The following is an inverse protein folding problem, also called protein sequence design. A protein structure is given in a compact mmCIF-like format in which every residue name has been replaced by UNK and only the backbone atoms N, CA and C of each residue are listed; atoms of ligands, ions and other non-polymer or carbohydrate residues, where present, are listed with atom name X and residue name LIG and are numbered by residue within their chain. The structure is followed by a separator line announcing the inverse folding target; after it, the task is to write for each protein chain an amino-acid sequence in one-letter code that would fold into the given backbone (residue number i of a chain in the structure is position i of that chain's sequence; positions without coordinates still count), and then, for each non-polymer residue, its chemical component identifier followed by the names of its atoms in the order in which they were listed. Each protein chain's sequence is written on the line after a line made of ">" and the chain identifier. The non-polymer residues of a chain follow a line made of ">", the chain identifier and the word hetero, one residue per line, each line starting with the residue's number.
data_IF_379501877120
#
_entry.id   IF_379501877120
#
_cell.length_a   1.000
_cell.length_b   1.000
_cell.length_c   1.000
_cell.angle_alpha   90.00
_cell.angle_beta   90.00
_cell.angle_gamma   90.00
#
_symmetry.space_group_name_H-M   'P 1'
#
loop_
_entity.id
_entity.type
_entity.pdbx_description
1 polymer ?
#
# COMPACT_ATOMS: atom_id res chain seq x y z
N UNK A 1 25.30 18.55 0.51
CA UNK A 1 24.35 18.46 1.53
C UNK A 1 24.28 17.18 2.29
N UNK A 2 24.47 17.14 2.88
CA UNK A 2 24.49 15.74 3.84
C UNK A 2 23.00 15.53 3.75
N UNK A 3 22.43 14.14 3.35
CA UNK A 3 20.86 14.09 4.00
C UNK A 3 21.18 13.88 5.19
N UNK A 4 20.04 13.96 5.78
CA UNK A 4 19.81 13.52 7.07
C UNK A 4 19.14 12.29 7.24
N UNK A 5 19.89 11.28 8.33
CA UNK A 5 19.08 9.66 8.35
C UNK A 5 17.74 9.83 8.14
N UNK A 6 17.54 8.48 7.70
CA UNK A 6 15.70 8.41 7.37
C UNK A 6 14.87 8.40 8.28
N UNK A 7 15.78 7.73 9.33
CA UNK A 7 15.46 7.72 11.28
C UNK A 7 15.06 8.68 11.73
N UNK A 8 16.08 10.02 11.18
CA UNK A 8 15.55 11.45 12.03
C UNK A 8 14.43 12.16 11.51
N UNK A 9 14.40 11.75 10.36
CA UNK A 9 13.11 12.30 9.38
C UNK A 9 11.78 11.54 9.09
N UNK A 10 11.86 10.41 9.68
CA UNK A 10 10.84 9.75 10.02
C UNK A 10 9.21 9.77 10.94
N UNK A 11 9.71 10.55 12.24
CA UNK A 11 8.36 10.46 13.01
C UNK A 11 8.02 11.61 12.29
N UNK A 12 8.87 12.54 12.21
CA UNK A 12 7.67 14.13 11.60
C UNK A 12 7.02 13.68 10.21
N UNK A 13 7.36 12.90 8.96
CA UNK A 13 6.83 12.16 7.83
C UNK A 13 5.66 11.51 8.13
N UNK A 14 5.83 10.37 8.83
CA UNK A 14 4.78 9.59 9.90
C UNK A 14 3.78 10.62 10.48
N UNK A 15 3.80 11.90 11.01
CA UNK A 15 2.54 12.16 11.90
C UNK A 15 1.93 13.05 10.41
N UNK A 16 3.01 13.78 9.61
CA UNK A 16 2.09 14.20 8.38
C UNK A 16 1.46 13.65 7.41
N UNK A 17 2.01 12.10 7.58
CA UNK A 17 1.17 11.38 6.15
C UNK A 17 -0.01 11.09 7.25
N UNK A 18 0.02 10.60 8.43
CA UNK A 18 -1.48 10.53 9.45
C UNK A 18 -2.46 11.90 9.42
N UNK A 19 -1.74 12.70 9.40
CA UNK A 19 -2.42 14.28 9.63
C UNK A 19 -3.18 14.41 8.45
N UNK A 20 -2.44 14.33 7.13
CA UNK A 20 -3.11 14.00 5.95
C UNK A 20 -4.22 13.26 5.77
N UNK A 21 -4.09 12.01 6.27
CA UNK A 21 -5.54 11.03 6.10
C UNK A 21 -6.50 11.29 6.89
N UNK A 22 -5.91 11.90 7.71
CA UNK A 22 -7.58 12.14 8.37
C UNK A 22 -7.98 13.14 8.45
N UNK A 23 -7.35 14.42 7.85
CA UNK A 23 -7.71 15.56 7.18
C UNK A 23 -8.66 15.30 6.00
N UNK A 24 -8.83 14.61 5.10
CA UNK A 24 -9.32 13.75 4.54
C UNK A 24 -10.95 13.58 4.67
N UNK A 25 -11.60 12.92 3.29
CA UNK A 25 -13.05 12.07 3.62
C UNK A 25 -12.31 10.61 3.77
N UNK A 26 -12.78 9.99 4.60
CA UNK A 26 -12.83 8.33 4.24
C UNK A 26 -13.28 8.08 2.64
N UNK A 27 -11.72 7.10 2.02
CA UNK A 27 -12.20 6.69 0.63
C UNK A 27 -13.35 5.70 0.78
N UNK A 28 -14.20 6.05 -0.43
CA UNK A 28 -15.41 4.62 -1.04
C UNK A 28 -13.96 3.32 -1.52
N UNK A 29 -12.88 4.29 -1.85
CA UNK A 29 -11.98 3.21 -3.13
C UNK A 29 -10.42 3.49 -2.57
N UNK A 30 -9.76 2.56 -2.84
CA UNK A 30 -8.23 2.34 -2.32
C UNK A 30 -7.48 1.16 -3.58
N UNK A 31 -6.42 1.72 -4.20
CA UNK A 31 -5.65 1.08 -4.87
C UNK A 31 -4.36 1.15 -4.65
N UNK A 32 -3.77 -0.22 -4.43
CA UNK A 32 -2.60 -0.36 -3.63
C UNK A 32 -1.58 -1.28 -4.95
N UNK A 33 -0.48 -0.34 -5.09
CA UNK A 33 0.41 -0.55 -6.41
C UNK A 33 1.53 -1.07 -5.94
N UNK A 34 2.50 -1.51 -6.64
CA UNK A 34 4.03 -2.22 -6.67
C UNK A 34 4.16 -2.44 -8.21
N UNK A 35 5.25 -2.77 -8.39
CA UNK A 35 5.95 -3.14 -9.73
C UNK A 35 5.55 -4.11 -10.40
N UNK A 36 5.35 -5.48 -10.07
CA UNK A 36 4.65 -6.61 -10.63
C UNK A 36 3.34 -7.14 -10.29
N UNK A 37 2.96 -6.44 -8.99
CA UNK A 37 1.65 -7.26 -8.93
C UNK A 37 1.71 -8.23 -8.56
N UNK A 38 2.50 -8.78 -7.95
CA UNK A 38 2.55 -10.25 -7.63
C UNK A 38 3.13 -10.76 -6.12
N UNK A 39 3.51 -10.01 -5.18
CA UNK A 39 3.83 -9.86 -4.28
C UNK A 39 3.11 -8.71 -3.09
N UNK A 40 3.68 -7.34 -3.32
CA UNK A 40 3.83 -6.31 -2.15
C UNK A 40 2.02 -5.85 -2.15
N UNK A 41 1.62 -5.72 -3.50
CA UNK A 41 0.42 -5.03 -3.73
C UNK A 41 -0.91 -5.67 -3.83
N UNK A 42 -0.68 -7.27 -3.91
CA UNK A 42 -1.87 -8.48 -3.56
C UNK A 42 -2.12 -8.38 -1.76
N UNK A 43 -0.29 -8.61 -1.61
CA UNK A 43 -0.73 -8.71 -0.20
C UNK A 43 -1.32 -7.67 0.51
N UNK A 44 -1.24 -6.62 0.76
CA UNK A 44 -1.53 -5.30 1.06
C UNK A 44 -2.76 -4.87 0.91
N UNK A 45 -3.56 -5.16 -0.32
CA UNK A 45 -4.66 -4.98 -0.71
C UNK A 45 -5.46 -6.18 -0.14
N UNK A 46 -5.09 -7.70 0.09
CA UNK A 46 -5.89 -8.77 0.77
C UNK A 46 -5.64 -8.30 2.35
N UNK A 47 -5.09 -7.83 2.92
CA UNK A 47 -4.81 -7.52 4.40
C UNK A 47 -5.59 -5.95 4.61
N UNK A 48 -5.51 -5.12 3.74
CA UNK A 48 -5.95 -3.95 3.90
C UNK A 48 -7.86 -3.96 4.10
N UNK A 49 -8.27 -5.10 2.73
CA UNK A 49 -9.41 -5.48 2.87
C UNK A 49 -10.19 -6.03 4.32
N UNK A 50 -9.24 -7.31 4.30
CA UNK A 50 -9.43 -7.92 5.78
C UNK A 50 -9.87 -6.76 7.21
N UNK A 51 -9.33 -6.20 6.81
CA UNK A 51 -8.77 -5.04 7.88
C UNK A 51 -9.78 -4.16 8.11
N UNK A 52 -10.84 -3.60 7.05
CA UNK A 52 -11.80 -2.61 6.75
C UNK A 52 -12.83 -3.44 6.78
N UNK A 53 -13.10 -4.79 7.28
CA UNK A 53 -14.69 -5.46 7.30
C UNK A 53 -14.48 -6.64 6.34
N UNK A 54 -13.60 -6.94 5.37
CA UNK A 54 -13.49 -8.30 4.47
C UNK A 54 -14.50 -7.93 3.17
N UNK A 55 -15.62 -8.62 3.18
CA UNK A 55 -16.80 -8.89 1.97
C UNK A 55 -17.34 -7.75 2.27
N UNK A 56 -17.76 -7.40 3.57
CA UNK A 56 -18.81 -6.50 3.97
C UNK A 56 -18.35 -5.20 4.68
N UNK A 57 -17.44 -5.04 3.91
CA UNK A 57 -17.08 -3.69 4.16
C UNK A 57 -17.06 -2.64 2.44
N UNK A 58 -17.27 -1.28 3.13
CA UNK A 58 -17.80 -0.21 2.34
C UNK A 58 -16.98 0.27 1.29
N UNK A 59 -15.41 0.01 1.70
CA UNK A 59 -14.42 0.20 1.39
C UNK A 59 -14.05 -1.02 -0.26
N UNK A 60 -13.66 -0.29 -1.38
CA UNK A 60 -13.49 -1.13 -2.47
C UNK A 60 -12.10 -0.84 -2.60
N UNK A 61 -11.15 -2.36 -2.38
CA UNK A 61 -9.77 -2.19 -2.20
C UNK A 61 -9.61 -2.90 -3.32
N UNK A 62 -8.82 -2.31 -4.71
CA UNK A 62 -7.97 -3.58 -5.46
C UNK A 62 -6.38 -3.38 -5.72
N UNK A 63 -5.96 -3.99 -6.29
CA UNK A 63 -4.23 -3.92 -6.34
C UNK A 63 -4.04 -4.14 -8.04
N UNK A 64 -3.20 -3.52 -8.59
CA UNK A 64 -2.21 -3.17 -9.62
C UNK A 64 -0.56 -3.16 -9.69
N UNK A 65 0.15 -3.52 -10.73
CA UNK A 65 1.40 -2.95 -11.35
C UNK A 65 1.52 -2.76 -12.48
N UNK A 66 2.84 -1.71 -12.26
CA UNK A 66 3.41 -0.82 -13.08
C UNK A 66 4.22 -2.48 -14.79
N UNK A 67 4.11 -3.16 -14.12
CA UNK A 67 4.46 -4.35 -14.97
C UNK A 67 3.76 -5.60 -15.17
N UNK A 68 3.71 -5.97 -16.22
CA UNK A 68 3.02 -7.60 -17.06
C UNK A 68 1.60 -8.17 -16.37
N UNK A 69 0.67 -8.13 -16.62
CA UNK A 69 -0.51 -8.53 -16.24
C UNK A 69 -0.64 -9.99 -16.45
N UNK A 70 -1.69 -11.04 -15.57
CA UNK A 70 -1.74 -12.20 -15.60
C UNK A 70 -0.92 -12.46 -14.65
N UNK A 71 0.31 -12.78 -14.30
CA UNK A 71 0.69 -13.86 -13.68
C UNK A 71 0.16 -13.98 -12.57
N UNK A 72 0.72 -15.15 -11.66
CA UNK A 72 0.18 -15.59 -10.10
C UNK A 72 1.57 -14.98 -9.49
N UNK A 73 0.82 -14.90 -8.36
CA UNK A 73 1.63 -14.76 -7.02
C UNK A 73 2.68 -15.90 -6.70
N UNK A 74 4.03 -15.89 -6.67
CA UNK A 74 5.27 -16.82 -6.29
C UNK A 74 5.12 -17.72 -5.24
N UNK A 75 5.30 -18.93 -5.25
CA UNK A 75 4.86 -19.64 -4.13
C UNK A 75 5.47 -19.15 -3.23
N UNK A 76 6.67 -18.66 -2.48
CA UNK A 76 7.27 -18.05 -1.60
C UNK A 76 6.34 -16.78 -1.06
N UNK A 77 5.55 -16.38 -2.22
CA UNK A 77 4.56 -14.92 -1.53
C UNK A 77 3.54 -15.94 -1.16
N UNK A 78 3.30 -16.82 -2.03
CA UNK A 78 1.58 -17.36 -1.59
C UNK A 78 1.89 -18.06 0.02
N UNK A 79 2.80 -18.67 0.42
CA UNK A 79 3.32 -19.67 1.49
C UNK A 79 3.43 -18.13 2.65
N UNK A 80 4.11 -17.35 2.28
CA UNK A 80 4.41 -16.21 3.57
C UNK A 80 2.94 -15.45 3.37
N UNK A 81 2.31 -15.09 2.83
CA UNK A 81 0.72 -14.57 2.74
C UNK A 81 -0.27 -15.59 3.72
N UNK A 82 0.18 -17.39 4.02
CA UNK A 82 -0.84 -18.39 4.05
C UNK A 82 -0.52 -18.00 5.20
N UNK A 83 0.74 -17.79 6.39
CA UNK A 83 1.26 -17.72 7.55
C UNK A 83 0.67 -16.83 7.83
N UNK A 84 0.02 -15.98 7.27
CA UNK A 84 -0.82 -14.85 7.82
C UNK A 84 -1.99 -14.17 7.59
N UNK A 85 -2.88 -15.75 7.39
CA UNK A 85 -3.85 -15.70 7.21
C UNK A 85 -4.67 -15.12 6.11
N UNK A 86 -3.45 -14.89 4.63
CA UNK A 86 -4.00 -14.00 3.75
C UNK A 86 -4.00 -15.51 2.25
N UNK A 87 -4.65 -15.37 1.93
CA UNK A 87 -4.87 -16.34 0.95
C UNK A 87 -4.70 -15.73 -0.81
N UNK A 88 -3.15 -15.81 -1.65
CA UNK A 88 -3.06 -15.59 -2.76
C UNK A 88 -3.17 -15.92 -4.01
N UNK A 89 -3.59 -17.51 -3.61
CA UNK A 89 -3.34 -18.36 -4.31
C UNK A 89 -4.49 -18.14 -6.50
N UNK A 90 -5.70 -17.75 -5.68
CA UNK A 90 -6.40 -17.08 -6.92
C UNK A 90 -5.90 -15.57 -7.54
N UNK A 91 -4.37 -15.12 -6.93
CA UNK A 91 -4.43 -13.69 -7.51
C UNK A 91 -3.98 -13.85 -8.85
N UNK A 92 -3.95 -12.85 -9.72
CA UNK A 92 -3.44 -12.41 -10.82
C UNK A 92 -3.34 -11.17 -11.44
N UNK A 93 -2.16 -10.65 -11.44
CA UNK A 93 -1.22 -9.49 -11.67
C UNK A 93 -2.61 -8.77 -12.61
N UNK A 94 -1.98 -7.47 -12.27
CA UNK A 94 -3.13 -6.65 -13.00
C UNK A 94 -2.31 -5.36 -13.67
N UNK A 95 -2.37 -5.04 -14.55
CA UNK A 95 -1.76 -3.61 -14.95
C UNK A 95 -2.57 -2.54 -14.59
N UNK A 96 -1.50 -1.80 -13.85
CA UNK A 96 -2.08 -0.04 -13.77
C UNK A 96 -2.23 0.62 -15.41
N UNK A 97 -3.74 1.00 -15.36
CA UNK A 97 -4.19 1.70 -16.43
C UNK A 97 -4.62 3.37 -15.96
N UNK A 98 -4.94 3.93 -16.91
CA UNK A 98 -5.33 5.28 -16.42
C UNK A 98 -6.69 5.14 -15.78
N UNK A 99 -7.50 4.12 -16.53
CA UNK A 99 -9.18 4.01 -15.93
C UNK A 99 -8.75 3.76 -14.35
N UNK A 100 -7.92 2.44 -13.61
CA UNK A 100 -7.64 1.77 -12.93
C UNK A 100 -7.52 3.08 -11.50
N UNK A 101 -6.35 3.75 -12.18
CA UNK A 101 -5.88 5.24 -11.52
C UNK A 101 -7.20 6.04 -10.86
N UNK A 102 -7.79 6.09 -11.77
CA UNK A 102 -9.17 7.61 -12.23
C UNK A 102 -10.02 7.27 -11.00
N UNK A 103 -10.25 5.59 -10.99
CA UNK A 103 -11.68 4.86 -9.90
C UNK A 103 -10.85 4.78 -8.66
N UNK A 104 -9.53 5.10 -8.32
CA UNK A 104 -9.40 5.25 -7.24
C UNK A 104 -9.36 6.52 -6.46
N UNK A 105 -10.15 6.55 -4.71
CA UNK A 105 -10.15 8.19 -4.59
C UNK A 105 -8.79 8.18 -3.46
N UNK A 106 -8.23 6.52 -3.17
CA UNK A 106 -6.97 6.75 -2.46
C UNK A 106 -5.69 5.79 -2.73
N UNK A 107 -4.52 5.70 -3.53
CA UNK A 107 -3.72 5.09 -3.80
C UNK A 107 -2.37 5.39 -2.83
N UNK A 108 -2.19 3.59 -3.04
CA UNK A 108 -1.18 3.77 -1.58
C UNK A 108 -0.04 2.56 -2.94
N UNK A 109 1.49 2.81 -2.01
CA UNK A 109 2.75 2.51 -3.23
C UNK A 109 3.76 2.13 -2.46
N UNK A 110 4.24 1.41 -2.82
CA UNK A 110 5.48 0.51 -1.80
C UNK A 110 6.91 1.64 -1.77
N UNK A 111 6.93 2.52 -3.26
CA UNK A 111 8.47 3.35 -3.14
C UNK A 111 7.96 4.49 -3.61
N UNK A 112 8.85 4.89 -3.45
CA UNK A 112 8.83 7.14 -3.61
C UNK A 112 8.97 7.01 -5.09
N UNK A 113 9.52 6.14 -5.79
CA UNK A 113 9.78 5.95 -7.19
C UNK A 113 7.89 5.62 -7.92
N UNK A 114 7.45 4.36 -7.51
CA UNK A 114 6.20 4.64 -7.83
C UNK A 114 5.49 5.95 -7.55
N UNK A 115 5.37 6.44 -6.17
CA UNK A 115 4.64 7.72 -5.90
C UNK A 115 4.62 9.09 -7.26
N UNK A 116 5.99 8.88 -7.36
CA UNK A 116 6.51 10.52 -8.30
C UNK A 116 5.73 9.75 -9.84
N UNK A 117 6.00 8.20 -10.48
CA UNK A 117 5.51 7.79 -11.42
C UNK A 117 3.62 7.76 -11.52
N UNK A 118 2.99 7.50 -10.18
CA UNK A 118 1.54 7.88 -10.32
C UNK A 118 1.22 9.34 -10.47
N UNK A 119 2.22 10.01 -9.86
CA UNK A 119 1.95 11.22 -10.16
C UNK A 119 2.23 12.36 -11.25
N UNK A 120 3.45 11.91 -11.81
CA UNK A 120 3.89 12.53 -13.33
C UNK A 120 2.90 11.41 -14.57
N UNK A 121 2.94 10.55 -14.42
CA UNK A 121 1.86 9.74 -15.51
C UNK A 121 0.57 9.47 -15.84
N UNK A 122 -0.13 10.26 -14.48
CA UNK A 122 -2.05 10.18 -14.62
C UNK A 122 -2.60 11.05 -13.54
N UNK A 123 -1.06 12.61 -13.60
CA UNK A 123 -2.01 13.40 -13.03
C UNK A 123 -2.69 13.62 -11.69
N UNK A 124 -2.34 12.80 -10.64
CA UNK A 124 -3.03 12.42 -9.26
C UNK A 124 -2.16 13.67 -8.12
N UNK A 125 -3.03 13.89 -7.58
CA UNK A 125 -2.92 15.11 -6.49
C UNK A 125 -1.78 14.30 -5.88
N UNK A 126 -0.44 14.63 -4.90
CA UNK A 126 0.07 14.38 -4.09
C UNK A 126 -0.52 13.90 -2.80
N UNK A 127 -1.86 14.55 -2.20
CA UNK A 127 -2.42 14.16 -1.09
C UNK A 127 -3.26 12.75 -1.78
N UNK A 128 -3.78 12.46 -2.67
CA UNK A 128 -4.39 11.21 -3.20
C UNK A 128 -3.04 9.91 -2.65
N UNK A 129 -1.74 9.90 -2.98
CA UNK A 129 -0.98 9.14 -3.15
C UNK A 129 -0.36 9.04 -2.08
N UNK A 130 -0.13 7.95 -1.00
CA UNK A 130 0.67 7.76 -0.06
C UNK A 130 1.44 7.03 0.01
N UNK A 131 2.37 6.99 0.27
CA UNK A 131 4.07 5.91 0.37
C UNK A 131 3.56 5.02 1.76
N UNK A 132 3.27 3.84 1.67
CA UNK A 132 2.91 3.25 2.65
C UNK A 132 3.85 3.34 3.94
N UNK A 133 5.06 3.21 3.43
CA UNK A 133 6.59 3.05 4.47
C UNK A 133 6.28 3.92 4.80
N UNK A 134 5.53 5.33 4.94
CA UNK A 134 5.48 6.54 6.34
C UNK A 134 4.62 6.02 6.85
N UNK A 135 4.23 5.23 6.71
CA UNK A 135 3.43 5.06 7.95
C UNK A 135 3.84 3.78 9.21
N UNK A 136 4.89 3.27 8.75
CA UNK A 136 5.39 2.60 9.33
C UNK A 136 5.74 2.67 11.13
N UNK A 137 5.10 2.10 12.28
CA UNK A 137 4.89 2.97 13.62
C UNK A 137 6.74 2.25 13.94
N UNK A 138 7.44 1.61 13.45
CA UNK A 138 8.88 1.18 13.65
C UNK A 138 9.70 2.39 12.99
N UNK A 139 10.83 2.34 13.62
CA UNK A 139 12.23 3.19 12.98
C UNK A 139 12.49 2.98 11.95
N UNK A 140 12.64 3.63 10.70
CA UNK A 140 12.64 2.86 9.13
C UNK A 140 14.27 3.24 9.35
N UNK A 141 15.08 2.93 8.21
CA UNK A 141 15.84 2.99 7.53
C UNK A 141 15.94 2.95 6.01
N UNK A 142 14.84 2.89 5.24
CA UNK A 142 14.54 3.34 3.91
C UNK A 142 12.74 3.47 4.14
N UNK A 143 12.45 4.44 3.19
CA UNK A 143 10.60 4.54 3.05
C UNK A 143 10.10 3.78 1.85
N UNK A 144 10.93 3.35 1.00
CA UNK A 144 10.56 1.89 0.46
C UNK A 144 10.77 1.27 1.23
N UNK A 145 9.24 0.36 0.97
CA UNK A 145 9.49 -1.60 1.18
C UNK A 145 10.05 -2.41 0.57
N UNK A 146 11.22 -2.94 0.75
CA UNK A 146 11.68 -3.51 -0.20
C UNK A 146 10.94 -4.76 -0.87
N UNK A 147 11.18 -4.64 -2.16
CA UNK A 147 10.56 -5.67 -3.49
C UNK A 147 11.39 -7.12 -2.78
N UNK A 148 10.64 -8.05 -2.53
CA UNK A 148 10.95 -9.21 -2.19
C UNK A 148 11.60 -10.06 -3.60
N UNK A 149 11.36 -9.32 -5.10
CA UNK A 149 11.87 -10.60 -5.96
C UNK A 149 12.94 -10.89 -6.04
N UNK A 150 13.22 -11.76 -6.91
CA UNK A 150 14.73 -12.56 -6.56
C UNK A 150 15.43 -12.58 -5.89
N UNK A 151 14.84 -12.44 -4.10
CA UNK A 151 15.34 -12.42 -2.99
C UNK A 151 14.71 -13.75 -2.29
N UNK A 152 15.64 -13.75 -1.01
CA UNK A 152 15.41 -15.20 -0.59
C UNK A 152 13.73 -14.85 0.31
N UNK A 153 13.22 -16.11 0.60
CA UNK A 153 11.80 -15.59 1.24
C UNK A 153 11.75 -15.32 2.61
N UNK A 154 12.94 -15.07 3.54
CA UNK A 154 13.13 -14.22 4.77
C UNK A 154 12.52 -12.98 4.42
N UNK A 155 13.30 -12.32 3.18
CA UNK A 155 13.16 -11.47 2.73
C UNK A 155 11.77 -11.22 2.31
N UNK A 156 10.73 -11.95 1.98
CA UNK A 156 9.19 -11.85 1.41
C UNK A 156 8.66 -11.46 2.86
N UNK A 157 8.73 -12.83 4.10
CA UNK A 157 8.65 -12.47 5.53
C UNK A 157 8.11 -11.03 5.87
N UNK A 158 9.59 -10.62 5.77
CA UNK A 158 10.02 -9.27 6.37
C UNK A 158 9.18 -8.09 5.72
N UNK A 159 9.33 -8.28 4.42
CA UNK A 159 8.46 -6.94 3.61
C UNK A 159 7.05 -7.24 4.00
N UNK A 160 6.34 -8.34 4.31
CA UNK A 160 4.96 -8.54 4.76
C UNK A 160 4.61 -8.29 6.11
N UNK A 161 5.65 -8.38 6.91
CA UNK A 161 5.47 -8.14 8.35
C UNK A 161 5.37 -6.13 8.34
N UNK A 162 6.33 -6.22 7.36
CA UNK A 162 6.32 -4.53 7.26
C UNK A 162 4.68 -3.75 6.58
N UNK A 163 4.69 -4.55 5.62
CA UNK A 163 3.42 -4.23 5.13
C UNK A 163 2.12 -3.88 6.05
N UNK A 164 1.91 -5.14 6.93
CA UNK A 164 1.13 -5.54 8.12
C UNK A 164 0.97 -3.83 8.98
N UNK A 165 2.35 -4.02 9.31
CA UNK A 165 2.42 -2.70 10.62
C UNK A 165 1.58 -1.58 9.71
N UNK A 166 2.31 -0.87 8.62
CA UNK A 166 1.88 -0.20 7.69
C UNK A 166 0.88 0.21 7.58
N UNK A 167 -0.09 -0.98 7.13
CA UNK A 167 -1.79 -1.10 7.22
C UNK A 167 -2.34 -1.04 8.45
N UNK A 168 -2.23 -1.60 9.14
CA UNK A 168 -2.71 -1.48 10.73
C UNK A 168 -2.57 0.34 10.94
N UNK A 169 -1.74 1.02 10.54
CA UNK A 169 -1.41 2.30 11.05
C UNK A 169 -2.35 3.09 10.03
N UNK A 170 -2.91 2.70 8.57
CA UNK A 170 -3.30 3.24 8.04
C UNK A 170 -4.92 3.46 8.28
N UNK A 171 -5.81 1.98 8.77
CA UNK A 171 -6.70 1.50 8.83
C UNK A 171 -6.83 2.22 10.21
N UNK A 172 -5.96 2.48 11.01
CA UNK A 172 -6.34 3.40 12.27
C UNK A 172 -6.71 5.10 11.92
N UNK A 173 -5.98 5.34 10.95
CA UNK A 173 -5.60 6.81 10.71
C UNK A 173 -7.35 7.32 9.72
N UNK A 174 -7.55 5.82 9.19
CA UNK A 174 -8.43 6.05 7.47
C UNK A 174 -10.23 5.88 8.51
N UNK A 175 -10.02 5.13 10.06
CA UNK A 175 -11.13 5.29 10.95
C UNK A 175 -11.00 6.90 11.39
N UNK A 176 -10.12 7.67 12.01
CA UNK A 176 -10.52 8.74 12.09
C UNK A 176 -10.83 10.03 11.31
N UNK A 177 -11.04 9.12 9.97
CA UNK A 177 -11.23 10.84 8.98
C UNK A 177 -12.74 11.12 8.89
N UNK A 178 -13.02 12.12 9.04
CA UNK A 178 -14.49 12.70 8.79
C UNK A 178 -15.44 11.58 8.15
N UNK A 179 -16.40 10.73 8.52
CA UNK A 179 -17.96 10.29 8.43
C UNK A 179 -18.27 11.22 7.25
N UNK A 180 -18.94 10.39 5.76
CA UNK A 180 -19.76 12.07 5.20
C UNK A 180 -20.88 12.52 5.88
N UNK A 181 -20.71 13.74 6.74
CA UNK A 181 -21.93 14.49 6.64
C UNK A 181 -22.64 14.07 5.68
N UNK A 182 -24.24 13.05 5.73
CA UNK A 182 -25.02 13.26 4.35
C UNK A 182 -25.38 14.60 4.71
N UNK A 183 -25.50 15.24 3.26
CA UNK A 183 -26.25 16.13 2.99
C UNK A 183 -28.16 16.22 2.90
#
# INVERSE_FOLDING_TARGET
>A
MRRLPEQLLHPARRRAAIAALQARRAPTSVLVLCNGNIYRSPFAAAALRRALGGPEGTVAVDSAGFQGPGRESPKEAVEAAARRGIDLTGHRSQLVTPDVVRGAELIVVMEAEQRRAVRERFGRSPRDVILLGDLDPEPITSRSIVDPWGRRATVCAASFGRIERCIGALVKALRHAPADRAA
#
